data_IF_143038618720
#
_entry.id   IF_143038618720
#
_cell.length_a   1.000
_cell.length_b   1.000
_cell.length_c   1.000
_cell.angle_alpha   90.00
_cell.angle_beta   90.00
_cell.angle_gamma   90.00
#
_symmetry.space_group_name_H-M   'P 1'
#
loop_
_entity.id
_entity.type
_entity.pdbx_description
1 polymer ?
#
# COMPACT_ATOMS: atom_id res chain seq x y z
N UNK A 1 31.70 22.11 48.58
CA UNK A 1 32.90 22.38 47.36
C UNK A 1 32.35 22.28 46.13
N UNK A 2 32.04 23.35 45.14
CA UNK A 2 33.35 24.45 44.51
C UNK A 2 34.29 22.73 43.99
N UNK A 3 34.36 23.16 42.23
CA UNK A 3 34.01 24.16 41.17
C UNK A 3 33.65 24.07 39.87
N UNK A 4 32.64 24.79 39.51
CA UNK A 4 32.40 25.08 37.82
C UNK A 4 34.01 25.30 37.57
N UNK A 5 34.71 25.05 36.47
CA UNK A 5 35.04 25.81 35.40
C UNK A 5 34.96 25.23 33.44
N UNK A 6 34.23 25.67 33.06
CA UNK A 6 34.26 25.40 31.45
C UNK A 6 35.23 25.77 31.06
N UNK A 7 36.13 25.36 29.75
CA UNK A 7 36.91 26.06 28.79
C UNK A 7 36.12 26.49 27.77
N UNK A 8 36.21 28.03 28.27
CA UNK A 8 35.71 29.28 27.23
C UNK A 8 36.74 28.83 26.00
N UNK A 9 36.44 28.10 24.71
CA UNK A 9 36.62 28.28 23.35
C UNK A 9 36.49 29.59 22.50
N UNK A 10 36.89 30.60 22.33
CA UNK A 10 36.48 31.67 21.70
C UNK A 10 36.95 31.46 20.25
N UNK A 11 35.39 30.84 19.64
CA UNK A 11 35.19 30.74 17.50
C UNK A 11 35.72 32.07 17.50
N UNK A 12 36.26 32.75 17.00
CA UNK A 12 36.50 33.95 16.20
C UNK A 12 36.10 33.58 14.76
N UNK A 13 34.83 33.69 14.40
CA UNK A 13 33.82 33.83 13.04
C UNK A 13 34.23 34.80 12.35
N UNK A 14 35.36 34.97 11.50
CA UNK A 14 35.88 36.12 10.40
C UNK A 14 35.36 35.56 9.10
N UNK A 15 33.78 36.23 9.23
CA UNK A 15 32.75 35.69 8.21
C UNK A 15 32.98 36.98 6.41
N UNK A 16 33.96 36.63 6.18
CA UNK A 16 34.64 37.22 4.94
C UNK A 16 32.93 36.76 3.77
N UNK A 17 32.03 37.87 3.34
CA UNK A 17 30.66 37.31 2.84
C UNK A 17 31.30 37.47 1.50
N UNK A 18 32.44 37.03 0.79
CA UNK A 18 32.88 37.39 -0.93
C UNK A 18 34.04 36.19 -0.87
N UNK A 19 33.52 34.93 -0.82
CA UNK A 19 33.98 33.76 -1.35
C UNK A 19 33.74 32.48 -0.50
N UNK A 20 32.96 31.95 -1.14
CA UNK A 20 32.97 30.49 -0.71
C UNK A 20 33.95 29.62 -0.31
N UNK A 21 34.84 30.02 0.29
CA UNK A 21 36.28 28.91 0.93
C UNK A 21 35.89 29.11 2.23
N UNK A 22 35.89 27.79 2.75
CA UNK A 22 36.27 28.06 4.18
C UNK A 22 37.69 27.48 4.39
N UNK A 23 38.49 27.90 4.58
CA UNK A 23 40.32 28.07 4.91
C UNK A 23 40.46 27.54 6.46
N UNK A 24 40.64 26.18 6.56
CA UNK A 24 40.78 25.57 8.28
C UNK A 24 42.44 25.66 8.31
N UNK A 25 42.60 26.68 8.92
CA UNK A 25 44.12 26.67 9.25
C UNK A 25 43.86 26.15 11.37
N UNK A 26 44.74 24.98 11.03
CA UNK A 26 45.21 24.78 12.42
C UNK A 26 46.24 25.40 12.58
N UNK A 27 46.12 26.21 13.73
CA UNK A 27 47.44 26.78 14.27
C UNK A 27 47.89 25.98 15.42
N UNK A 28 48.70 25.12 15.45
CA UNK A 28 49.61 23.98 16.42
C UNK A 28 50.84 25.39 16.84
N UNK A 29 50.95 25.84 18.39
CA UNK A 29 51.75 26.84 18.89
C UNK A 29 52.53 25.87 19.44
N UNK A 30 53.56 25.17 19.21
CA UNK A 30 54.61 24.43 18.81
C UNK A 30 55.99 25.19 18.78
N UNK A 31 56.70 25.59 19.91
CA UNK A 31 57.73 26.57 19.69
C UNK A 31 58.59 25.76 18.75
N UNK A 32 59.73 26.89 18.20
CA UNK A 32 61.03 26.47 17.37
C UNK A 32 60.76 26.38 15.66
N UNK A 33 60.74 27.37 15.17
CA UNK A 33 61.71 27.31 13.56
C UNK A 33 62.19 26.05 13.34
N UNK A 34 61.20 25.98 11.98
CA UNK A 34 61.81 25.45 10.59
C UNK A 34 60.76 25.50 9.02
N UNK A 35 61.72 26.29 8.01
CA UNK A 35 60.66 26.86 7.16
C UNK A 35 59.69 25.76 6.75
N UNK A 36 58.46 26.48 6.60
CA UNK A 36 57.49 26.37 5.70
C UNK A 36 57.40 25.52 4.37
N UNK A 37 57.24 24.80 4.40
CA UNK A 37 57.31 23.79 3.21
C UNK A 37 55.45 23.49 2.88
N UNK A 38 54.49 24.37 3.00
CA UNK A 38 53.53 24.00 2.91
C UNK A 38 53.18 23.23 1.38
N UNK A 39 52.97 21.95 1.68
CA UNK A 39 52.53 20.83 0.73
C UNK A 39 51.08 20.80 0.71
N UNK A 40 50.25 21.82 -0.05
CA UNK A 40 49.02 22.19 -0.71
C UNK A 40 48.96 20.53 -1.26
N UNK A 41 48.77 19.32 -0.92
CA UNK A 41 47.90 18.01 -1.37
C UNK A 41 46.65 19.14 -2.25
N UNK A 42 46.24 19.18 -3.42
CA UNK A 42 45.49 19.03 -4.21
C UNK A 42 44.87 17.68 -3.90
N UNK A 43 43.46 17.35 -3.28
CA UNK A 43 42.63 16.34 -3.31
C UNK A 43 41.57 16.08 -4.47
N UNK A 44 42.13 15.88 -5.43
CA UNK A 44 41.28 15.18 -6.83
C UNK A 44 40.37 13.90 -6.11
N UNK A 45 38.90 13.80 -5.87
CA UNK A 45 38.31 13.03 -5.93
C UNK A 45 37.97 12.24 -7.27
N UNK A 46 39.01 11.68 -7.67
CA UNK A 46 38.83 10.49 -8.45
C UNK A 46 38.15 9.13 -8.01
N UNK A 47 37.07 9.35 -8.60
CA UNK A 47 36.13 8.32 -8.06
C UNK A 47 36.67 6.76 -9.42
N UNK A 48 37.50 5.66 -8.18
CA UNK A 48 37.76 4.67 -9.11
C UNK A 48 36.77 4.11 -8.91
N UNK A 49 35.99 3.30 -10.61
CA UNK A 49 35.75 2.45 -10.57
C UNK A 49 36.07 1.35 -10.90
N UNK A 50 36.28 0.54 -9.67
CA UNK A 50 37.02 -0.66 -9.39
C UNK A 50 35.76 -1.60 -9.16
N UNK A 51 36.18 -2.93 -9.30
CA UNK A 51 35.15 -4.01 -9.46
C UNK A 51 34.46 -4.26 -8.39
N UNK A 52 34.89 -3.79 -7.24
CA UNK A 52 33.81 -3.53 -5.80
C UNK A 52 32.42 -2.51 -5.91
N UNK A 53 32.89 -1.41 -6.96
CA UNK A 53 31.59 -0.25 -7.00
C UNK A 53 30.47 -1.10 -8.09
N UNK A 54 31.05 -1.59 -9.10
CA UNK A 54 30.26 -2.30 -10.47
C UNK A 54 29.65 -3.55 -9.56
N UNK A 55 30.32 -3.96 -8.50
CA UNK A 55 29.57 -5.18 -7.81
C UNK A 55 28.18 -4.47 -7.37
N UNK A 56 28.42 -3.71 -6.39
CA UNK A 56 27.43 -2.95 -5.14
C UNK A 56 26.49 -2.54 -6.10
N UNK A 57 27.05 -1.60 -7.01
CA UNK A 57 25.74 -1.02 -7.94
C UNK A 57 25.08 -2.13 -7.96
N UNK A 58 25.13 -3.11 -8.93
CA UNK A 58 24.51 -4.49 -9.56
C UNK A 58 23.45 -5.03 -8.36
N UNK A 59 23.84 -5.11 -7.01
CA UNK A 59 23.61 -5.63 -5.94
C UNK A 59 22.51 -5.07 -5.57
N UNK A 60 22.85 -3.60 -5.14
CA UNK A 60 21.37 -2.65 -5.02
C UNK A 60 20.84 -2.33 -6.52
N UNK A 61 20.88 -2.46 -7.29
CA UNK A 61 19.69 -2.71 -8.49
C UNK A 61 18.82 -3.73 -8.99
N UNK A 62 19.44 -5.06 -8.56
CA UNK A 62 18.48 -6.23 -7.98
C UNK A 62 17.99 -6.42 -6.93
N UNK A 63 18.55 -5.90 -5.92
CA UNK A 63 17.56 -5.91 -4.54
C UNK A 63 16.53 -4.49 -4.81
N UNK A 64 16.46 -3.69 -5.28
CA UNK A 64 15.03 -2.58 -5.53
C UNK A 64 13.98 -3.24 -7.04
N UNK A 65 15.00 -4.16 -7.76
CA UNK A 65 14.12 -4.62 -8.83
C UNK A 65 13.40 -5.43 -8.42
N UNK A 66 13.89 -6.63 -8.01
CA UNK A 66 13.24 -7.82 -7.05
C UNK A 66 12.13 -7.70 -5.94
N UNK A 67 12.38 -6.72 -5.27
CA UNK A 67 11.45 -6.38 -4.13
C UNK A 67 10.39 -5.63 -4.86
N UNK A 68 10.55 -4.87 -5.71
CA UNK A 68 8.99 -4.23 -6.66
C UNK A 68 8.43 -4.89 -7.40
N UNK A 69 9.21 -6.24 -7.97
CA UNK A 69 8.95 -6.95 -8.62
C UNK A 69 7.82 -8.23 -7.54
N UNK A 70 8.41 -8.11 -6.36
CA UNK A 70 7.67 -9.39 -5.41
C UNK A 70 6.49 -8.59 -5.26
N UNK A 71 6.45 -7.20 -5.24
CA UNK A 71 4.85 -6.65 -4.59
C UNK A 71 3.98 -6.83 -5.71
N UNK A 72 4.24 -6.45 -7.04
CA UNK A 72 3.85 -6.18 -8.34
C UNK A 72 2.97 -8.12 -8.20
N UNK A 73 3.86 -8.96 -7.91
CA UNK A 73 3.65 -10.31 -7.91
C UNK A 73 2.16 -10.53 -6.91
N UNK A 74 2.91 -10.29 -5.92
CA UNK A 74 1.43 -11.10 -4.80
C UNK A 74 0.04 -9.99 -5.06
N UNK A 75 0.33 -8.86 -5.86
CA UNK A 75 -1.19 -7.79 -6.13
C UNK A 75 -1.88 -8.55 -7.08
N UNK A 76 -0.70 -9.36 -8.64
CA UNK A 76 -1.88 -9.89 -9.82
C UNK A 76 -2.28 -11.77 -9.09
N UNK A 77 -1.53 -12.10 -8.31
CA UNK A 77 -2.19 -13.37 -7.32
C UNK A 77 -4.11 -12.85 -6.67
N UNK A 78 -3.79 -12.32 -6.03
CA UNK A 78 -5.32 -11.71 -5.24
C UNK A 78 -6.61 -11.28 -6.21
N UNK A 79 -6.38 -11.32 -7.91
CA UNK A 79 -7.01 -10.95 -8.44
C UNK A 79 -7.58 -11.86 -9.06
N UNK A 80 -6.97 -13.08 -8.90
CA UNK A 80 -7.77 -14.56 -8.83
C UNK A 80 -9.30 -15.05 -8.37
N UNK A 81 -9.06 -14.05 -7.43
CA UNK A 81 -10.67 -14.55 -6.30
C UNK A 81 -12.12 -13.43 -6.94
N UNK A 82 -11.45 -12.72 -7.27
CA UNK A 82 -12.84 -11.81 -8.38
C UNK A 82 -12.89 -12.57 -9.92
N UNK A 83 -12.81 -13.38 -10.57
CA UNK A 83 -12.80 -14.44 -11.48
C UNK A 83 -13.74 -15.34 -10.67
N UNK A 84 -13.52 -15.88 -9.55
CA UNK A 84 -14.56 -17.10 -9.34
C UNK A 84 -16.11 -16.62 -9.29
N UNK A 85 -16.80 -16.70 -10.79
CA UNK A 85 -18.17 -16.76 -10.50
C UNK A 85 -18.75 -17.21 -9.70
N UNK A 86 -19.95 -16.70 -9.00
CA UNK A 86 -20.52 -17.00 -7.59
C UNK A 86 -21.70 -17.71 -7.74
N UNK A 87 -21.64 -19.06 -8.43
CA UNK A 87 -22.66 -20.00 -8.74
C UNK A 87 -23.67 -20.36 -7.16
N UNK A 88 -23.06 -20.19 -6.07
CA UNK A 88 -24.32 -20.38 -4.97
C UNK A 88 -25.51 -19.60 -5.52
N UNK A 89 -26.72 -20.80 -5.06
CA UNK A 89 -27.87 -19.94 -5.20
C UNK A 89 -28.36 -19.43 -4.10
N UNK A 90 -29.25 -18.23 -4.01
CA UNK A 90 -29.72 -17.57 -3.58
C UNK A 90 -30.47 -18.41 -2.70
N UNK A 91 -29.97 -18.57 -1.02
CA UNK A 91 -30.43 -19.68 -0.04
C UNK A 91 -32.28 -19.03 -0.29
N UNK A 92 -32.78 -18.07 -0.27
CA UNK A 92 -34.38 -17.35 -0.10
C UNK A 92 -34.79 -17.79 -0.75
N UNK A 93 -34.70 -17.78 -2.20
CA UNK A 93 -35.58 -18.58 -3.29
C UNK A 93 -35.08 -19.79 -3.67
N UNK A 94 -33.85 -20.55 -3.67
CA UNK A 94 -33.23 -21.62 -4.29
C UNK A 94 -32.86 -21.13 -5.44
N UNK A 95 -32.62 -20.04 -5.64
CA UNK A 95 -32.24 -20.03 -6.93
C UNK A 95 -33.76 -19.99 -8.34
N UNK A 96 -34.65 -19.70 -7.76
CA UNK A 96 -35.73 -19.94 -8.34
C UNK A 96 -36.54 -18.48 -9.14
N UNK A 97 -35.62 -17.61 -7.96
CA UNK A 97 -35.72 -16.00 -8.94
C UNK A 97 -36.93 -15.41 -8.24
N UNK A 98 -38.15 -16.58 -8.03
CA UNK A 98 -39.20 -15.71 -7.67
C UNK A 98 -39.56 -16.40 -6.50
N UNK A 99 -40.59 -15.74 -5.23
CA UNK A 99 -41.28 -16.33 -4.36
C UNK A 99 -42.40 -15.99 -4.56
N UNK A 100 -43.09 -17.54 -4.05
CA UNK A 100 -44.89 -17.13 -3.95
C UNK A 100 -45.28 -15.75 -3.12
N UNK A 101 -46.01 -15.38 -3.40
CA UNK A 101 -46.69 -14.04 -2.96
C UNK A 101 -47.28 -14.58 -1.32
N UNK A 102 -46.54 -13.88 -0.17
CA UNK A 102 -46.74 -14.15 1.10
C UNK A 102 -48.01 -14.33 1.20
N UNK A 103 -48.71 -12.90 0.58
CA UNK A 103 -50.70 -12.94 0.54
C UNK A 103 -51.21 -13.19 0.59
N UNK A 104 -51.26 -13.64 -0.90
CA UNK A 104 -52.27 -14.97 -1.96
C UNK A 104 -51.60 -16.26 -1.65
N UNK A 105 -50.36 -16.48 -1.52
CA UNK A 105 -50.19 -17.92 -1.77
C UNK A 105 -50.31 -18.46 -2.42
N UNK A 106 -49.96 -17.97 -4.07
CA UNK A 106 -49.71 -18.32 -5.58
C UNK A 106 -51.31 -18.19 -6.20
N UNK A 107 -52.24 -18.09 -5.36
CA UNK A 107 -53.54 -17.80 -5.76
C UNK A 107 -53.99 -16.29 -6.65
N UNK A 108 -53.20 -15.87 -6.56
CA UNK A 108 -53.20 -14.15 -6.99
C UNK A 108 -54.47 -13.15 -6.98
N UNK A 109 -55.45 -13.78 -6.13
CA UNK A 109 -56.42 -12.77 -5.83
C UNK A 109 -56.50 -12.55 -4.38
N UNK A 110 -57.05 -11.82 -4.08
CA UNK A 110 -57.32 -11.06 -2.86
C UNK A 110 -57.87 -12.36 -1.61
N UNK A 111 -57.41 -12.26 -0.71
CA UNK A 111 -57.45 -13.28 0.89
C UNK A 111 -59.10 -12.78 1.34
N UNK A 112 -59.21 -11.42 0.83
CA UNK A 112 -60.19 -10.78 1.74
C UNK A 112 -61.34 -10.63 0.69
N UNK A 113 -61.01 -10.51 -0.31
CA UNK A 113 -62.13 -10.39 -1.64
C UNK A 113 -61.48 -11.49 -2.61
N UNK A 114 -62.35 -12.54 -2.64
CA UNK A 114 -61.59 -13.00 -4.19
C UNK A 114 -62.02 -12.91 -5.30
N UNK A 115 -63.28 -11.84 -5.39
CA UNK A 115 -63.35 -11.62 -6.86
C UNK A 115 -62.11 -10.48 -7.28
N UNK A 116 -61.29 -9.80 -6.19
CA UNK A 116 -60.27 -9.00 -6.38
C UNK A 116 -59.07 -9.45 -6.41
N UNK A 117 -58.05 -8.65 -7.89
CA UNK A 117 -56.43 -9.03 -8.06
C UNK A 117 -55.70 -9.03 -6.77
N UNK A 118 -54.69 -9.65 -6.44
CA UNK A 118 -53.82 -9.29 -5.52
C UNK A 118 -53.07 -7.98 -5.51
N UNK A 119 -53.29 -7.29 -4.47
CA UNK A 119 -52.46 -5.95 -5.40
C UNK A 119 -51.26 -6.11 -4.71
N UNK A 120 -50.42 -6.96 -4.15
CA UNK A 120 -49.17 -7.05 -3.50
C UNK A 120 -48.02 -7.51 -4.58
N UNK A 121 -49.02 -8.57 -5.46
CA UNK A 121 -48.63 -9.57 -6.51
C UNK A 121 -49.37 -9.29 -7.89
N UNK A 122 -50.12 -8.06 -7.98
CA UNK A 122 -50.69 -7.67 -9.51
C UNK A 122 -51.10 -8.91 -10.32
N UNK A 123 -51.99 -9.94 -9.19
CA UNK A 123 -52.80 -11.15 -10.13
C UNK A 123 -51.80 -11.95 -10.19
N UNK A 124 -50.77 -11.72 -10.07
CA UNK A 124 -49.25 -13.05 -10.82
C UNK A 124 -49.43 -14.29 -9.91
N UNK A 125 -49.65 -13.64 -8.47
CA UNK A 125 -49.50 -14.58 -7.63
C UNK A 125 -47.69 -14.94 -6.96
N UNK A 126 -46.88 -14.72 -8.20
CA UNK A 126 -45.36 -14.56 -7.42
C UNK A 126 -45.13 -13.46 -7.75
N UNK A 127 -43.76 -12.90 -6.60
CA UNK A 127 -43.01 -11.97 -6.31
C UNK A 127 -41.53 -12.11 -7.07
N UNK A 128 -40.98 -11.05 -7.43
CA UNK A 128 -39.65 -11.38 -7.94
C UNK A 128 -38.74 -11.36 -5.91
N UNK A 129 -37.61 -12.10 -6.53
CA UNK A 129 -37.14 -12.26 -4.81
C UNK A 129 -36.51 -10.99 -4.79
N UNK A 130 -36.39 -10.13 -3.79
CA UNK A 130 -35.66 -8.90 -3.23
C UNK A 130 -33.90 -9.47 -3.09
N UNK A 131 -33.92 -10.32 -1.86
CA UNK A 131 -32.99 -10.88 -2.10
C UNK A 131 -31.95 -10.91 -3.45
N UNK A 132 -32.02 -11.34 -4.35
CA UNK A 132 -31.15 -11.79 -5.37
C UNK A 132 -31.38 -10.87 -6.44
N UNK A 133 -32.84 -10.10 -6.67
CA UNK A 133 -33.09 -8.92 -7.22
C UNK A 133 -33.51 -9.69 -8.65
N UNK A 134 -33.77 -10.71 -8.44
CA UNK A 134 -34.62 -11.69 -9.69
C UNK A 134 -33.01 -12.07 -10.42
N UNK A 135 -31.86 -12.26 -10.12
CA UNK A 135 -30.92 -12.70 -10.57
C UNK A 135 -30.80 -14.44 -10.19
N UNK A 136 -31.27 -14.59 -8.89
CA UNK A 136 -31.03 -16.15 -8.07
C UNK A 136 -29.64 -16.69 -7.67
N UNK A 137 -29.04 -15.69 -8.11
CA UNK A 137 -27.58 -16.10 -7.65
C UNK A 137 -27.49 -14.99 -6.06
N UNK A 138 -26.97 -15.61 -4.93
CA UNK A 138 -26.77 -14.74 -3.96
C UNK A 138 -25.30 -13.59 -4.14
N UNK A 139 -26.05 -12.26 -3.78
CA UNK A 139 -25.20 -11.33 -3.90
C UNK A 139 -23.99 -11.53 -2.83
N UNK A 140 -22.37 -12.08 -3.22
CA UNK A 140 -21.71 -11.81 -2.40
C UNK A 140 -21.18 -10.45 -1.21
N UNK A 141 -21.97 -10.45 -0.19
CA UNK A 141 -21.86 -9.61 0.76
C UNK A 141 -20.65 -9.00 1.11
N UNK A 142 -19.47 -10.59 1.32
CA UNK A 142 -18.56 -10.28 1.93
C UNK A 142 -17.61 -11.47 1.21
N UNK A 143 -16.48 -11.42 0.49
CA UNK A 143 -15.84 -12.66 -0.02
C UNK A 143 -15.03 -12.79 1.15
N UNK A 144 -15.07 -13.63 1.69
CA UNK A 144 -14.51 -14.15 3.43
C UNK A 144 -13.56 -14.92 2.24
N UNK A 145 -12.36 -14.03 2.78
CA UNK A 145 -11.14 -14.75 2.14
C UNK A 145 -10.80 -15.92 3.20
N UNK A 146 -11.06 -17.14 2.11
CA UNK A 146 -10.43 -18.14 3.16
C UNK A 146 -8.71 -18.74 3.10
N UNK A 147 -8.58 -18.99 4.62
CA UNK A 147 -6.87 -19.13 4.53
C UNK A 147 -6.02 -19.95 3.04
N UNK A 148 -7.07 -20.69 2.24
CA UNK A 148 -6.58 -21.57 0.88
C UNK A 148 -6.63 -20.56 0.21
N UNK A 149 -7.14 -19.54 0.06
CA UNK A 149 -6.93 -18.39 -1.21
C UNK A 149 -5.37 -17.73 -0.86
N UNK A 150 -4.49 -17.84 0.23
CA UNK A 150 -3.29 -17.17 0.67
C UNK A 150 -1.93 -18.07 -0.07
N UNK A 151 -2.55 -19.52 0.30
CA UNK A 151 -2.01 -20.29 -0.55
C UNK A 151 -1.33 -21.38 -1.91
N UNK A 152 -2.29 -20.78 -2.66
CA UNK A 152 -2.23 -20.56 -3.90
C UNK A 152 -1.44 -19.72 -5.32
#
# INVERSE_FOLDING_TARGET
MIAFVSPTTILSFRRDMISKKATFCFHLQGKQAAWSRQVCRRGSVYMSLDAGYFQGFLTAALGLTAGIAFLVWTEKQGVRGSQRENLQPCVVCNGQKRLECIRCKGSGKNPTEESELCSFCDGVGTVVCSNCAGGGIQPRYLDRYSPEDFLD
#
